data_IF_196380653344
#
_entry.id   IF_196380653344
#
_cell.length_a   1.000
_cell.length_b   1.000
_cell.length_c   1.000
_cell.angle_alpha   90.00
_cell.angle_beta   90.00
_cell.angle_gamma   90.00
#
_symmetry.space_group_name_H-M   'P 1'
#
loop_
_entity.id
_entity.type
_entity.pdbx_description
1 polymer ?
#
# COMPACT_ATOMS: atom_id res chain seq x y z
N UNK A 1 24.91 19.48 51.74
CA UNK A 1 26.12 19.02 51.33
C UNK A 1 26.68 19.29 49.74
N UNK A 2 26.67 20.38 49.01
CA UNK A 2 26.87 20.59 47.39
C UNK A 2 27.95 19.54 46.87
N UNK A 3 27.77 19.58 45.96
CA UNK A 3 29.36 19.10 44.97
C UNK A 3 28.52 18.54 43.83
N UNK A 4 29.05 19.79 42.80
CA UNK A 4 28.90 19.84 41.31
C UNK A 4 30.48 19.47 41.04
N UNK A 5 30.39 18.59 39.98
CA UNK A 5 31.70 18.66 39.02
C UNK A 5 31.01 18.51 37.97
N UNK A 6 31.49 18.83 36.62
CA UNK A 6 32.18 19.10 35.30
C UNK A 6 33.20 19.81 35.13
N UNK A 7 34.17 19.50 34.00
CA UNK A 7 34.91 18.35 33.11
C UNK A 7 36.42 19.00 33.18
N UNK A 8 37.04 17.82 32.45
CA UNK A 8 37.52 18.47 31.35
C UNK A 8 38.75 17.26 30.90
N UNK A 9 39.35 17.45 29.73
CA UNK A 9 40.42 16.72 28.58
C UNK A 9 41.44 16.30 28.99
N UNK A 10 41.93 15.45 28.97
CA UNK A 10 43.72 14.80 28.48
C UNK A 10 43.65 14.54 26.93
N UNK A 11 44.78 15.60 26.26
CA UNK A 11 45.28 15.37 24.92
C UNK A 11 46.32 14.38 25.05
N UNK A 12 47.00 13.35 24.33
CA UNK A 12 48.09 13.33 24.19
C UNK A 12 48.36 12.88 22.71
N UNK A 13 49.39 13.73 21.73
CA UNK A 13 50.51 13.47 20.98
C UNK A 13 51.45 12.00 20.49
N UNK A 14 51.46 11.72 19.69
CA UNK A 14 52.63 12.11 18.66
C UNK A 14 52.81 10.89 17.66
N UNK A 15 53.19 11.05 16.22
CA UNK A 15 53.89 10.71 15.76
C UNK A 15 54.27 9.11 14.94
N UNK A 16 55.12 8.84 13.93
CA UNK A 16 54.48 8.26 12.73
C UNK A 16 55.75 7.09 12.63
N UNK A 17 55.45 6.09 11.63
CA UNK A 17 56.38 5.13 11.36
C UNK A 17 56.34 5.55 9.61
N UNK A 18 57.55 5.32 8.92
CA UNK A 18 57.53 4.79 7.36
C UNK A 18 58.28 3.65 7.25
N UNK A 19 57.49 2.97 6.59
CA UNK A 19 57.83 2.70 4.99
C UNK A 19 58.53 1.03 5.37
N UNK A 20 57.69 -0.37 4.46
CA UNK A 20 58.79 -1.19 4.10
C UNK A 20 57.96 -1.89 2.83
N UNK A 21 58.64 -2.06 1.50
CA UNK A 21 57.50 -2.50 0.69
C UNK A 21 57.78 -4.01 0.37
N UNK A 22 56.95 -4.63 0.30
CA UNK A 22 56.96 -6.22 0.46
C UNK A 22 55.85 -6.63 -1.10
N UNK A 23 56.30 -6.96 -2.03
CA UNK A 23 55.80 -7.34 -4.15
C UNK A 23 55.49 -8.41 -3.76
N UNK A 24 53.77 -8.89 -3.81
CA UNK A 24 52.85 -10.42 -3.90
C UNK A 24 52.43 -9.49 -5.88
N UNK A 25 52.90 -10.51 -6.65
CA UNK A 25 51.84 -10.19 -7.70
C UNK A 25 50.41 -11.49 -7.41
N UNK A 26 49.53 -10.37 -7.83
CA UNK A 26 48.31 -11.42 -7.80
C UNK A 26 47.78 -11.38 -9.49
N UNK A 27 47.57 -12.42 -10.26
CA UNK A 27 47.03 -12.59 -11.37
C UNK A 27 45.90 -11.16 -11.70
N UNK A 28 45.88 -10.78 -12.70
CA UNK A 28 44.89 -10.16 -13.06
C UNK A 28 44.15 -11.17 -14.16
N UNK A 29 43.09 -10.91 -13.53
CA UNK A 29 41.56 -11.89 -14.76
C UNK A 29 41.11 -10.57 -14.78
N UNK A 30 41.04 -9.98 -16.36
CA UNK A 30 40.04 -9.64 -16.97
C UNK A 30 39.15 -10.40 -17.10
N UNK A 31 37.90 -9.86 -16.34
CA UNK A 31 36.74 -10.14 -17.07
C UNK A 31 36.45 -9.09 -17.93
N UNK A 32 36.70 -9.06 -19.21
CA UNK A 32 35.71 -8.61 -19.67
C UNK A 32 34.29 -8.17 -19.98
N UNK A 33 33.52 -7.44 -18.88
CA UNK A 33 32.50 -7.06 -18.88
C UNK A 33 31.64 -6.33 -19.83
N UNK A 34 31.49 -6.94 -21.19
CA UNK A 34 30.62 -5.65 -22.16
C UNK A 34 29.50 -5.32 -21.67
N UNK A 35 29.50 -4.59 -20.90
CA UNK A 35 28.44 -3.37 -20.38
C UNK A 35 28.05 -3.05 -21.88
N UNK A 36 26.73 -3.95 -22.10
CA UNK A 36 25.60 -3.80 -23.35
C UNK A 36 24.95 -2.61 -22.57
N UNK A 37 25.25 -0.99 -22.90
CA UNK A 37 24.49 -0.27 -22.84
C UNK A 37 23.66 0.40 -23.88
N UNK A 38 22.78 -0.43 -24.05
CA UNK A 38 21.42 0.16 -24.82
C UNK A 38 21.54 1.86 -24.75
N UNK A 39 21.63 2.36 -25.87
CA UNK A 39 21.16 3.62 -25.84
C UNK A 39 19.94 3.57 -25.46
N UNK A 40 19.31 4.20 -24.84
CA UNK A 40 18.28 4.94 -23.90
C UNK A 40 17.69 5.40 -25.20
N UNK A 41 16.46 4.62 -25.91
CA UNK A 41 16.10 5.83 -27.41
C UNK A 41 15.43 7.21 -26.36
N UNK A 42 14.80 7.87 -27.19
CA UNK A 42 13.76 9.48 -26.20
C UNK A 42 12.80 8.18 -25.55
N UNK A 43 12.78 8.19 -24.34
CA UNK A 43 12.04 8.16 -23.38
C UNK A 43 10.43 8.95 -24.00
N UNK A 44 9.97 7.99 -24.55
CA UNK A 44 8.67 8.95 -24.48
C UNK A 44 7.86 8.67 -23.08
N UNK A 45 7.88 10.21 -22.51
CA UNK A 45 6.58 10.48 -21.32
C UNK A 45 5.62 10.32 -21.86
N UNK A 46 4.86 9.15 -21.05
CA UNK A 46 3.59 8.78 -21.20
C UNK A 46 2.39 8.73 -20.40
N UNK A 47 3.01 8.79 -18.54
CA UNK A 47 2.46 9.24 -17.42
C UNK A 47 1.63 10.74 -17.20
N UNK A 48 0.15 10.59 -17.51
CA UNK A 48 -0.32 11.99 -17.15
C UNK A 48 -1.48 11.39 -15.93
N UNK A 49 -0.92 11.71 -14.85
CA UNK A 49 -1.87 11.29 -13.69
C UNK A 49 -2.46 12.53 -13.85
N UNK A 50 -3.88 12.15 -13.34
CA UNK A 50 -4.87 13.29 -13.70
C UNK A 50 -5.41 13.76 -12.34
N UNK A 51 -5.43 14.76 -11.77
CA UNK A 51 -5.98 15.01 -10.75
C UNK A 51 -8.21 14.72 -10.85
N UNK A 52 -8.52 13.56 -10.85
CA UNK A 52 -10.04 13.13 -10.61
C UNK A 52 -10.51 14.20 -9.79
N UNK A 53 -11.58 14.84 -10.23
CA UNK A 53 -13.00 15.66 -9.39
C UNK A 53 -13.60 14.69 -8.37
N UNK A 54 -13.89 15.23 -7.02
CA UNK A 54 -15.18 14.30 -6.39
C UNK A 54 -16.05 14.17 -7.44
N UNK A 55 -16.68 13.09 -6.94
CA UNK A 55 -18.38 12.78 -8.00
C UNK A 55 -19.12 13.76 -7.54
N UNK A 56 -19.46 14.77 -6.98
CA UNK A 56 -19.71 15.60 -6.46
C UNK A 56 -19.39 17.26 -6.67
N UNK A 57 -20.51 18.32 -6.90
CA UNK A 57 -19.89 19.67 -6.42
C UNK A 57 -19.08 19.52 -5.14
N UNK A 58 -18.34 21.11 -5.25
CA UNK A 58 -17.31 21.10 -4.24
C UNK A 58 -18.48 21.91 -2.91
N UNK A 59 -19.50 22.02 -3.23
CA UNK A 59 -20.58 22.79 -1.76
C UNK A 59 -21.60 21.68 -1.44
N UNK A 60 -21.82 19.97 -1.94
CA UNK A 60 -22.38 19.53 -2.20
C UNK A 60 -22.76 18.81 -0.74
N UNK A 61 -21.61 18.53 -0.08
CA UNK A 61 -21.34 18.03 1.48
C UNK A 61 -21.70 19.31 2.58
N UNK A 62 -22.17 20.41 2.26
CA UNK A 62 -22.42 21.56 3.39
C UNK A 62 -23.84 20.69 4.13
N UNK A 63 -24.17 20.97 5.54
CA UNK A 63 -23.00 21.79 6.10
C UNK A 63 -22.17 21.03 6.80
N UNK A 64 -21.82 19.72 6.18
CA UNK A 64 -20.49 18.83 7.11
C UNK A 64 -19.51 18.69 7.12
N UNK A 65 -19.40 19.40 5.70
CA UNK A 65 -17.89 20.01 5.18
C UNK A 65 -18.01 20.78 4.19
N UNK A 66 -17.05 22.11 4.44
CA UNK A 66 -17.84 23.22 4.04
C UNK A 66 -17.43 23.35 2.86
N UNK A 67 -17.35 24.00 1.58
CA UNK A 67 -16.59 23.88 0.53
C UNK A 67 -15.56 24.81 0.24
N UNK A 68 -14.95 25.47 1.35
CA UNK A 68 -13.43 26.06 1.73
C UNK A 68 -13.09 24.70 2.29
N UNK A 69 -13.15 23.71 2.84
CA UNK A 69 -12.55 22.39 2.72
C UNK A 69 -12.33 21.63 2.00
N UNK A 70 -13.16 21.84 0.84
CA UNK A 70 -13.24 21.12 -0.90
C UNK A 70 -12.01 21.87 -1.63
N UNK A 71 -12.12 23.13 -1.38
CA UNK A 71 -11.23 23.87 -2.60
C UNK A 71 -9.65 23.68 -1.85
N UNK A 72 -9.97 23.62 -0.94
CA UNK A 72 -8.26 23.31 -0.47
C UNK A 72 -7.68 21.59 0.11
N UNK A 73 -8.67 21.05 0.61
CA UNK A 73 -8.18 19.45 0.18
C UNK A 73 -8.18 18.64 -1.04
N UNK A 74 -9.07 18.60 -2.01
CA UNK A 74 -9.17 18.33 -3.16
C UNK A 74 -8.07 19.79 -4.08
N UNK A 75 -8.42 20.80 -4.09
CA UNK A 75 -7.47 21.83 -5.20
C UNK A 75 -6.49 22.16 -4.99
N UNK A 76 -6.10 21.84 -3.55
CA UNK A 76 -4.85 22.34 -3.01
C UNK A 76 -3.24 21.23 -2.67
N UNK A 77 -4.07 20.22 -1.86
CA UNK A 77 -3.57 18.97 -1.01
C UNK A 77 -3.40 18.01 -2.46
N UNK A 78 -4.49 17.55 -2.78
CA UNK A 78 -4.61 16.28 -3.66
C UNK A 78 -3.98 16.70 -5.27
N UNK A 79 -4.12 17.94 -5.85
CA UNK A 79 -3.84 18.62 -6.66
C UNK A 79 -2.05 19.06 -6.24
N UNK A 80 -1.35 19.05 -5.15
CA UNK A 80 -0.16 18.77 -5.19
C UNK A 80 0.07 17.29 -5.32
N UNK A 81 -0.22 16.38 -4.85
CA UNK A 81 0.39 14.90 -4.86
C UNK A 81 0.29 14.19 -6.42
N UNK A 82 -0.89 14.96 -6.95
CA UNK A 82 -0.68 14.62 -8.55
C UNK A 82 0.77 15.24 -9.21
N UNK A 83 1.05 16.95 -9.07
CA UNK A 83 2.04 17.64 -9.48
C UNK A 83 3.04 16.67 -9.06
N UNK A 84 3.36 16.56 -8.09
CA UNK A 84 4.43 16.36 -7.40
C UNK A 84 5.24 14.89 -8.47
N UNK A 85 4.06 13.71 -8.02
CA UNK A 85 4.15 12.39 -8.62
C UNK A 85 4.31 12.70 -9.84
N UNK A 86 3.92 13.09 -10.83
CA UNK A 86 4.22 13.79 -12.11
C UNK A 86 5.30 13.89 -12.46
N UNK A 87 6.40 14.99 -11.50
CA UNK A 87 7.39 15.35 -11.46
C UNK A 87 8.69 14.35 -11.48
N UNK A 88 8.32 13.47 -10.20
CA UNK A 88 9.13 12.26 -9.19
C UNK A 88 8.97 11.13 -10.49
N UNK A 89 8.37 10.49 -11.47
CA UNK A 89 8.13 9.51 -12.26
C UNK A 89 8.40 9.81 -13.89
N UNK A 90 8.57 11.13 -14.39
CA UNK A 90 8.76 11.65 -15.61
C UNK A 90 10.07 10.88 -15.79
N UNK A 91 10.33 10.11 -17.00
CA UNK A 91 11.45 9.75 -17.83
C UNK A 91 12.14 8.66 -16.39
N UNK A 92 11.14 7.77 -15.57
CA UNK A 92 11.79 7.00 -14.53
C UNK A 92 11.24 5.73 -15.16
N UNK A 93 11.17 4.41 -14.38
CA UNK A 93 10.27 2.88 -14.75
C UNK A 93 9.19 3.10 -14.56
N UNK A 94 8.96 4.09 -13.73
CA UNK A 94 7.79 4.49 -13.13
C UNK A 94 6.74 4.80 -13.91
N UNK A 95 7.11 5.64 -14.98
CA UNK A 95 6.41 6.40 -16.24
C UNK A 95 5.66 5.57 -17.10
N UNK A 96 4.60 5.44 -16.92
CA UNK A 96 2.97 4.63 -17.96
C UNK A 96 2.88 3.63 -16.91
N UNK A 97 3.30 3.61 -15.34
CA UNK A 97 2.52 2.41 -14.49
C UNK A 97 1.43 2.83 -14.71
N UNK A 98 0.42 2.09 -13.74
CA UNK A 98 -0.94 2.18 -13.00
C UNK A 98 -0.21 3.20 -11.62
N UNK A 99 -1.36 3.55 -11.20
CA UNK A 99 -0.81 4.53 -9.45
C UNK A 99 -0.67 2.96 -8.70
N UNK A 100 -1.89 2.10 -8.51
CA UNK A 100 -1.67 1.04 -7.48
C UNK A 100 -0.43 0.26 -8.22
N UNK A 101 0.32 0.35 -9.53
CA UNK A 101 1.50 -0.26 -9.65
C UNK A 101 2.80 0.50 -9.01
N UNK A 102 2.43 2.18 -9.16
CA UNK A 102 3.29 2.75 -9.04
C UNK A 102 3.77 2.76 -6.89
N UNK A 103 2.51 2.33 -6.44
CA UNK A 103 2.57 2.58 -4.87
C UNK A 103 3.05 1.29 -4.55
N UNK A 104 3.03 0.44 -5.11
CA UNK A 104 3.65 -1.31 -5.02
C UNK A 104 4.81 -1.46 -4.84
N UNK A 105 5.51 -0.90 -6.24
CA UNK A 105 6.91 -1.22 -6.77
C UNK A 105 7.37 0.24 -5.38
N UNK A 106 7.07 0.93 -5.46
CA UNK A 106 7.95 2.18 -4.35
C UNK A 106 7.65 2.09 -3.08
N UNK A 107 6.86 1.17 -2.77
CA UNK A 107 6.85 1.17 -1.22
C UNK A 107 8.19 0.11 -0.58
N UNK A 108 9.15 -0.32 -1.42
CA UNK A 108 10.38 -1.45 -1.44
C UNK A 108 10.16 -1.59 0.11
N UNK A 109 9.05 -2.78 0.45
CA UNK A 109 9.07 -3.63 1.72
C UNK A 109 9.44 -2.41 3.09
N UNK A 110 8.79 -1.28 2.93
CA UNK A 110 8.76 -0.35 3.74
C UNK A 110 9.88 0.64 3.68
N UNK A 111 11.17 0.08 2.88
CA UNK A 111 12.23 1.40 2.53
C UNK A 111 11.52 2.37 1.40
N UNK A 112 10.74 3.27 2.04
CA UNK A 112 9.55 4.25 0.94
C UNK A 112 10.76 4.74 -0.24
N UNK A 113 10.48 4.42 -1.78
CA UNK A 113 11.26 4.99 -2.26
C UNK A 113 10.50 6.52 -2.48
N UNK A 114 10.98 7.84 -2.80
CA UNK A 114 10.63 8.85 -3.33
C UNK A 114 9.08 9.25 -3.60
N UNK A 115 8.55 8.19 -4.58
CA UNK A 115 7.50 8.33 -5.31
C UNK A 115 6.11 8.03 -4.71
N UNK A 116 6.66 7.07 -3.83
CA UNK A 116 5.75 6.55 -2.93
C UNK A 116 4.34 7.45 -1.93
N UNK A 117 4.95 8.41 -1.53
CA UNK A 117 3.96 9.24 -0.29
C UNK A 117 3.15 9.93 -1.70
N UNK A 118 4.00 10.38 -2.61
CA UNK A 118 2.40 11.41 -3.71
C UNK A 118 1.42 10.29 -4.56
N UNK A 119 2.18 8.71 -4.83
CA UNK A 119 1.31 8.19 -5.27
C UNK A 119 0.05 7.09 -4.55
N UNK A 120 0.22 7.33 -3.21
CA UNK A 120 -0.17 6.79 -2.05
C UNK A 120 -1.27 7.54 -1.81
N UNK A 121 -0.97 9.04 -1.15
CA UNK A 121 -1.71 10.40 -0.97
C UNK A 121 -3.13 10.24 -2.16
N UNK A 122 -2.54 10.36 -3.68
CA UNK A 122 -3.74 10.51 -4.47
C UNK A 122 -4.30 9.48 -4.86
N UNK A 123 -3.71 7.63 -4.79
CA UNK A 123 -5.26 6.54 -4.30
C UNK A 123 -5.30 7.36 -2.85
N UNK A 124 -5.20 7.33 -1.77
CA UNK A 124 -6.15 7.53 -0.71
C UNK A 124 -7.42 8.44 -1.19
N UNK A 125 -6.87 9.65 -1.88
CA UNK A 125 -7.55 10.78 -1.99
C UNK A 125 -8.55 10.49 -3.19
N UNK A 126 -8.72 10.00 -3.44
CA UNK A 126 -9.52 9.36 -4.94
C UNK A 126 -10.37 8.36 -4.47
N UNK A 127 -10.07 8.07 -3.29
CA UNK A 127 -10.71 6.85 -2.56
C UNK A 127 -11.33 7.51 -1.33
N UNK A 128 -11.50 8.46 -1.01
CA UNK A 128 -11.80 9.38 0.43
C UNK A 128 -12.98 10.03 -0.66
N UNK A 129 -12.86 10.69 -1.31
CA UNK A 129 -14.31 11.64 -2.17
C UNK A 129 -14.92 10.47 -2.48
N UNK A 130 -14.84 9.61 -2.82
CA UNK A 130 -15.49 8.26 -3.13
C UNK A 130 -16.36 7.65 -2.49
N UNK A 131 -15.78 7.93 -1.12
CA UNK A 131 -16.01 7.11 0.22
C UNK A 131 -17.07 8.15 0.72
N UNK A 132 -17.60 9.08 0.75
CA UNK A 132 -18.66 10.58 0.55
C UNK A 132 -19.65 10.46 -0.41
N UNK A 133 -20.85 11.09 0.10
CA UNK A 133 -21.79 11.36 -0.40
C UNK A 133 -22.87 12.42 -0.18
N UNK A 134 -23.47 13.77 -1.10
CA UNK A 134 -24.21 14.34 -0.85
C UNK A 134 -25.66 13.83 -0.01
N UNK A 135 -25.95 14.21 1.61
CA UNK A 135 -26.67 13.57 1.59
C UNK A 135 -26.67 11.30 2.13
N UNK A 136 -25.18 11.55 2.60
CA UNK A 136 -24.47 10.51 3.35
C UNK A 136 -25.28 9.96 4.59
N UNK A 137 -24.33 8.98 5.29
CA UNK A 137 -24.65 8.28 6.22
C UNK A 137 -25.59 7.40 6.30
N UNK A 138 -26.29 7.29 7.74
CA UNK A 138 -26.97 6.19 7.95
C UNK A 138 -26.66 5.06 8.35
N UNK A 139 -27.38 4.10 7.70
CA UNK A 139 -26.81 2.47 7.76
C UNK A 139 -26.73 2.00 6.49
N UNK A 140 -26.16 1.09 6.31
CA UNK A 140 -25.46 0.31 5.51
C UNK A 140 -26.63 -0.84 4.79
N UNK A 141 -27.29 -1.53 4.43
CA UNK A 141 -28.31 -2.82 4.22
C UNK A 141 -27.63 -4.17 3.04
N UNK A 142 -28.37 -5.03 3.53
CA UNK A 142 -28.26 -6.09 2.60
C UNK A 142 -26.83 -6.66 3.20
N UNK A 143 -26.01 -7.14 1.99
CA UNK A 143 -25.00 -8.21 2.66
C UNK A 143 -23.58 -8.06 3.57
N UNK A 144 -23.44 -6.42 2.92
CA UNK A 144 -22.40 -5.32 3.84
C UNK A 144 -22.75 -5.53 5.59
N UNK A 145 -24.13 -5.26 5.39
CA UNK A 145 -24.78 -5.25 6.87
C UNK A 145 -24.87 -6.49 7.89
N UNK A 146 -25.29 -7.65 6.74
CA UNK A 146 -24.69 -8.73 7.59
C UNK A 146 -23.26 -8.98 7.64
N UNK A 147 -22.15 -9.25 7.06
CA UNK A 147 -20.96 -8.97 6.94
C UNK A 147 -20.49 -7.91 8.84
N UNK A 148 -21.09 -7.07 8.67
CA UNK A 148 -21.03 -5.87 9.65
C UNK A 148 -21.68 -6.49 11.10
N UNK A 149 -22.40 -7.12 11.24
CA UNK A 149 -23.22 -7.87 12.18
C UNK A 149 -22.50 -9.18 12.56
N UNK A 150 -21.43 -10.01 11.71
CA UNK A 150 -20.97 -11.14 11.98
C UNK A 150 -19.76 -10.55 12.35
N UNK A 151 -18.81 -10.06 11.88
CA UNK A 151 -17.41 -9.44 12.13
C UNK A 151 -17.54 -8.87 13.42
N UNK A 152 -18.01 -7.76 13.95
CA UNK A 152 -18.23 -6.48 14.80
C UNK A 152 -19.20 -6.85 15.74
N UNK A 153 -20.15 -7.76 15.49
CA UNK A 153 -21.57 -8.03 16.96
C UNK A 153 -22.58 -7.12 16.06
N UNK A 154 -22.83 -5.92 15.83
CA UNK A 154 -23.67 -4.93 15.16
C UNK A 154 -23.10 -3.43 14.44
N UNK A 155 -23.73 -3.17 13.96
CA UNK A 155 -23.70 -1.89 13.40
C UNK A 155 -23.17 -0.94 14.08
N UNK A 156 -23.58 -1.09 15.34
CA UNK A 156 -23.08 0.06 16.52
C UNK A 156 -21.11 -0.23 16.99
N UNK A 157 -21.38 -1.69 17.30
CA UNK A 157 -20.14 -2.03 17.37
C UNK A 157 -19.13 -2.06 16.18
N UNK A 158 -19.31 -2.04 14.89
CA UNK A 158 -18.34 -1.17 13.91
C UNK A 158 -18.37 0.02 14.22
N UNK A 159 -19.40 0.98 14.21
CA UNK A 159 -19.06 2.36 14.27
C UNK A 159 -18.18 2.56 15.40
N UNK A 160 -18.60 2.12 16.79
CA UNK A 160 -17.43 2.42 17.72
C UNK A 160 -16.09 2.04 17.38
N UNK A 161 -15.63 0.92 17.15
CA UNK A 161 -14.48 0.32 16.90
C UNK A 161 -13.78 1.34 15.44
N UNK A 162 -14.64 1.74 14.35
CA UNK A 162 -14.12 2.38 13.28
C UNK A 162 -13.93 3.72 13.81
N UNK A 163 -14.56 4.52 14.86
CA UNK A 163 -14.54 5.69 15.06
C UNK A 163 -13.53 5.84 15.99
N UNK A 164 -12.76 4.71 16.92
CA UNK A 164 -12.25 4.54 17.78
C UNK A 164 -10.79 4.40 16.90
N UNK A 165 -10.76 3.70 15.91
CA UNK A 165 -9.22 3.86 15.26
C UNK A 165 -9.14 4.88 14.24
N UNK A 166 -9.93 5.86 13.61
CA UNK A 166 -9.59 7.16 13.53
C UNK A 166 -9.05 8.47 14.62
N UNK A 167 -9.52 8.16 15.94
CA UNK A 167 -9.54 8.99 16.98
C UNK A 167 -8.21 8.57 17.25
N UNK A 168 -7.92 7.51 17.26
CA UNK A 168 -6.40 6.68 18.00
C UNK A 168 -5.26 6.86 17.21
N UNK A 169 -5.48 7.21 15.60
CA UNK A 169 -4.67 7.68 14.67
C UNK A 169 -3.65 8.82 15.17
N UNK A 170 -2.66 8.72 16.07
CA UNK A 170 -1.67 9.66 16.21
C UNK A 170 -0.97 10.34 15.15
N UNK A 171 -0.95 11.65 14.97
CA UNK A 171 -0.37 12.33 14.21
C UNK A 171 -1.45 12.80 13.14
N UNK A 172 -0.67 12.44 11.63
CA UNK A 172 -1.42 12.39 10.44
C UNK A 172 -1.74 10.89 9.70
N UNK A 173 -2.45 10.41 9.15
CA UNK A 173 -3.42 9.05 8.97
C UNK A 173 -4.18 9.02 8.49
N UNK A 174 -5.02 7.79 8.35
CA UNK A 174 -6.51 7.39 7.59
C UNK A 174 -6.61 6.08 8.90
N UNK A 175 -8.16 6.01 8.41
CA UNK A 175 -8.72 4.95 8.89
C UNK A 175 -9.56 4.11 7.97
N UNK A 176 -9.05 2.66 8.14
CA UNK A 176 -10.01 2.23 7.26
C UNK A 176 -10.98 1.01 7.43
N UNK A 177 -12.39 0.56 6.92
CA UNK A 177 -12.85 -0.77 6.83
C UNK A 177 -12.11 -1.30 5.49
N UNK A 178 -11.94 -2.22 5.74
CA UNK A 178 -11.54 -3.54 4.55
C UNK A 178 -11.98 -4.84 4.78
N UNK A 179 -12.00 -5.84 3.74
CA UNK A 179 -12.27 -6.90 3.38
C UNK A 179 -11.03 -7.50 3.18
N UNK A 180 -10.67 -7.92 4.06
CA UNK A 180 -9.77 -9.55 4.14
C UNK A 180 -9.64 -10.79 3.81
N UNK A 181 -9.20 -11.01 2.23
CA UNK A 181 -9.59 -11.74 1.46
C UNK A 181 -8.83 -11.74 0.30
N UNK A 182 -8.10 -10.62 0.04
CA UNK A 182 -6.82 -10.54 -0.79
C UNK A 182 -5.78 -11.11 -0.40
N UNK A 183 -5.18 -12.15 -1.44
CA UNK A 183 -4.28 -12.75 -1.31
C UNK A 183 -3.03 -12.69 -2.51
N UNK A 184 -3.03 -10.82 -2.68
CA UNK A 184 -2.06 -10.53 -3.08
C UNK A 184 -0.43 -11.15 -2.46
N UNK A 185 0.34 -11.71 -3.32
CA UNK A 185 1.86 -12.23 -3.46
C UNK A 185 2.24 -11.22 -3.52
N UNK A 186 2.14 -9.76 -3.03
CA UNK A 186 2.98 -8.73 -3.33
C UNK A 186 4.27 -8.90 -2.60
N UNK A 187 5.07 -9.45 -3.67
CA UNK A 187 6.98 -10.32 -3.33
C UNK A 187 7.02 -8.74 -2.68
N UNK A 188 6.92 -7.84 -2.53
CA UNK A 188 7.21 -6.16 -1.89
C UNK A 188 6.50 -6.07 -1.23
N UNK A 189 5.01 -6.07 -0.55
CA UNK A 189 4.67 -5.64 0.32
C UNK A 189 4.53 -6.85 1.46
N UNK A 190 4.93 -6.74 2.56
CA UNK A 190 5.00 -7.63 3.92
C UNK A 190 3.75 -7.33 4.43
N UNK A 191 2.93 -8.16 4.40
CA UNK A 191 1.47 -7.73 5.67
C UNK A 191 1.74 -7.85 6.82
N UNK A 192 1.96 -6.92 7.58
CA UNK A 192 2.67 -6.60 9.20
C UNK A 192 1.70 -7.16 10.06
N UNK A 193 0.12 -7.54 9.45
CA UNK A 193 -0.96 -8.42 10.50
C UNK A 193 -1.34 -9.65 9.49
N UNK A 194 -0.69 -10.68 9.44
CA UNK A 194 -0.75 -12.17 8.75
C UNK A 194 -1.87 -12.52 10.00
N UNK A 195 -3.00 -13.30 9.52
CA UNK A 195 -3.58 -13.71 10.29
C UNK A 195 -4.58 -15.00 9.09
N UNK A 196 -4.48 -15.99 9.98
CA UNK A 196 -4.92 -17.41 9.13
C UNK A 196 -6.63 -17.15 8.76
N UNK A 197 -7.21 -16.08 9.20
CA UNK A 197 -9.00 -15.77 9.37
C UNK A 197 -9.23 -14.72 7.87
N UNK A 198 -9.16 -15.49 6.71
CA UNK A 198 -9.92 -14.86 5.74
C UNK A 198 -11.52 -14.69 5.00
N UNK A 199 -11.89 -13.83 4.46
CA UNK A 199 -13.11 -13.79 4.22
C UNK A 199 -13.66 -12.59 4.97
N UNK A 200 -13.15 -12.06 5.72
CA UNK A 200 -13.55 -11.05 7.39
C UNK A 200 -13.58 -10.01 6.73
N UNK A 201 -14.63 -8.33 7.56
CA UNK A 201 -14.25 -7.56 7.78
C UNK A 201 -13.67 -6.75 8.74
N UNK A 202 -12.40 -5.93 8.76
CA UNK A 202 -11.18 -5.63 9.48
C UNK A 202 -11.68 -4.34 9.55
N UNK A 203 -11.29 -3.31 10.88
CA UNK A 203 -11.36 -1.81 11.11
C UNK A 203 -9.70 -1.83 10.88
N UNK A 204 -8.65 -0.79 10.31
CA UNK A 204 -7.78 -0.49 10.69
C UNK A 204 -7.31 0.59 10.88
N UNK A 205 -6.36 0.73 11.16
CA UNK A 205 -5.63 2.67 11.27
C UNK A 205 -4.24 2.77 10.38
N UNK A 206 -3.55 3.81 9.59
CA UNK A 206 -2.74 3.51 8.61
C UNK A 206 -2.21 5.16 8.64
N UNK A 207 -0.52 5.26 9.20
CA UNK A 207 0.07 6.44 9.50
C UNK A 207 0.15 6.93 8.10
N UNK A 208 0.37 8.18 8.21
CA UNK A 208 1.09 8.58 7.02
C UNK A 208 -0.34 8.62 5.46
N UNK A 209 1.07 8.13 4.65
CA UNK A 209 0.27 7.65 3.00
C UNK A 209 0.05 6.19 3.12
N UNK A 210 0.46 5.34 4.03
CA UNK A 210 0.32 3.90 3.95
C UNK A 210 -1.34 3.60 3.78
N UNK A 211 -1.19 2.58 3.44
CA UNK A 211 -3.00 2.28 3.16
C UNK A 211 -3.27 0.61 2.84
N UNK A 212 -4.34 -0.11 2.97
CA UNK A 212 -4.33 -1.68 2.69
C UNK A 212 -4.09 -2.10 1.72
N UNK A 213 -3.85 -1.56 0.67
CA UNK A 213 -3.56 -2.46 -0.51
C UNK A 213 -2.00 -2.95 -0.28
N UNK A 214 -1.27 -2.08 0.46
CA UNK A 214 -0.09 -2.57 0.82
C UNK A 214 0.08 -4.35 1.94
N UNK A 215 -1.24 -4.22 2.75
CA UNK A 215 -1.18 -5.58 2.94
C UNK A 215 -2.14 -6.73 2.62
N UNK A 216 -2.80 -5.94 1.51
CA UNK A 216 -2.58 -7.26 0.95
C UNK A 216 -4.74 -7.47 1.40
N UNK A 217 -5.02 -6.33 1.69
CA UNK A 217 -6.51 -6.23 1.90
C UNK A 217 -7.28 -5.36 0.85
N UNK A 218 -8.95 -5.05 0.84
CA UNK A 218 -9.71 -5.09 -0.28
C UNK A 218 -9.94 -3.60 0.67
N UNK A 219 -9.92 -2.58 0.09
CA UNK A 219 -10.31 -1.43 1.22
C UNK A 219 -11.57 -0.94 0.76
N UNK A 220 -12.70 -0.69 1.43
CA UNK A 220 -14.39 -0.32 1.54
C UNK A 220 -14.42 1.16 1.69
N UNK A 221 -13.97 1.48 3.23
CA UNK A 221 -14.22 2.65 3.07
C UNK A 221 -13.04 3.51 3.93
N UNK A 222 -12.94 4.80 3.70
CA UNK A 222 -11.66 5.49 4.20
C UNK A 222 -12.02 6.51 5.24
N UNK A 223 -11.48 7.12 5.86
CA UNK A 223 -11.55 8.58 6.53
C UNK A 223 -10.25 9.12 6.86
N UNK A 224 -9.77 10.46 5.86
CA UNK A 224 -9.11 11.28 6.28
C UNK A 224 -8.73 12.06 7.75
N UNK A 225 -7.57 11.76 8.38
CA UNK A 225 -7.58 11.71 9.67
C UNK A 225 -6.09 13.15 9.57
N UNK A 226 -5.91 13.75 9.06
CA UNK A 226 -4.79 14.72 8.43
C UNK A 226 -5.46 15.65 8.94
N UNK A 227 -4.98 16.33 9.67
CA UNK A 227 -5.68 17.96 10.03
C UNK A 227 -6.36 18.40 8.99
N UNK A 228 -5.43 18.56 8.10
CA UNK A 228 -6.14 19.64 6.79
C UNK A 228 -7.69 18.93 5.90
N UNK A 229 -7.62 17.74 6.67
CA UNK A 229 -8.85 17.49 6.28
C UNK A 229 -10.26 17.41 7.10
N UNK A 230 -10.16 18.08 8.16
CA UNK A 230 -11.08 18.78 9.03
C UNK A 230 -10.46 20.17 10.13
N UNK A 231 -9.72 20.93 9.87
CA UNK A 231 -8.98 21.98 10.40
C UNK A 231 -10.31 23.30 10.48
N UNK A 232 -10.52 23.52 9.05
CA UNK A 232 -11.24 24.57 9.00
C UNK A 232 -12.85 24.66 9.34
N UNK A 233 -13.51 23.50 9.67
CA UNK A 233 -14.82 23.33 9.71
C UNK A 233 -14.67 22.47 11.49
N UNK A 234 -13.54 22.14 11.81
CA UNK A 234 -13.96 21.59 13.57
C UNK A 234 -12.32 21.82 14.33
N UNK A 235 -11.73 22.54 13.66
CA UNK A 235 -10.37 22.64 14.35
C UNK A 235 -10.00 21.56 15.09
N UNK A 236 -9.48 21.34 16.82
CA UNK A 236 -9.15 20.08 17.49
C UNK A 236 -9.78 19.05 17.32
N UNK A 237 -11.21 19.30 17.02
CA UNK A 237 -12.57 18.98 17.33
C UNK A 237 -12.58 17.43 16.53
N UNK A 238 -11.05 16.66 16.27
CA UNK A 238 -11.60 15.49 15.77
C UNK A 238 -12.78 14.44 15.74
N UNK A 239 -13.12 14.32 17.01
CA UNK A 239 -13.89 13.33 17.16
C UNK A 239 -15.55 13.81 16.53
N UNK A 240 -15.42 15.00 16.30
CA UNK A 240 -16.95 15.76 16.57
C UNK A 240 -16.80 15.21 14.67
N UNK A 241 -15.51 15.96 13.69
CA UNK A 241 -15.56 15.26 12.22
C UNK A 241 -15.44 13.75 11.87
N UNK A 242 -15.27 13.35 12.80
CA UNK A 242 -15.29 11.84 12.52
C UNK A 242 -16.66 11.18 12.78
N UNK A 243 -17.77 11.75 13.56
CA UNK A 243 -19.02 11.44 14.48
C UNK A 243 -19.84 11.80 12.64
N UNK A 244 -19.71 13.16 11.87
CA UNK A 244 -20.31 14.01 11.44
C UNK A 244 -20.02 13.43 9.69
N UNK A 245 -18.83 12.81 10.03
CA UNK A 245 -18.42 11.63 8.75
C UNK A 245 -19.55 10.79 8.60
N UNK A 246 -19.61 10.01 9.93
CA UNK A 246 -20.00 8.69 9.55
C UNK A 246 -21.85 8.86 9.43
N UNK A 247 -22.18 9.71 10.33
CA UNK A 247 -23.60 9.90 10.42
C UNK A 247 -24.17 10.53 8.99
N UNK A 248 -23.31 11.03 8.05
CA UNK A 248 -23.73 12.23 6.87
C UNK A 248 -23.13 12.45 5.94
N UNK A 249 -22.36 11.67 5.98
CA UNK A 249 -21.42 11.59 4.60
C UNK A 249 -21.19 10.40 3.90
N UNK A 250 -20.74 9.75 4.77
CA UNK A 250 -20.72 8.21 4.13
C UNK A 250 -21.78 7.69 2.97
N UNK A 251 -20.98 7.57 1.91
CA UNK A 251 -21.50 6.95 0.85
C UNK A 251 -21.43 5.23 1.22
N UNK A 252 -22.85 4.53 1.57
CA UNK A 252 -23.18 2.85 2.06
C UNK A 252 -23.15 2.19 0.49
N UNK A 253 -23.64 2.90 -0.37
CA UNK A 253 -23.71 2.59 -1.78
C UNK A 253 -22.10 2.18 -2.02
N UNK A 254 -21.26 3.13 -2.14
CA UNK A 254 -19.75 2.72 -2.61
C UNK A 254 -19.27 1.86 -2.14
N UNK A 255 -19.17 1.30 -0.69
CA UNK A 255 -18.95 0.42 0.13
C UNK A 255 -19.90 -1.01 -0.42
N UNK A 256 -20.92 -0.86 -0.46
CA UNK A 256 -21.37 -1.83 -0.93
C UNK A 256 -20.63 -2.43 -2.42
N UNK A 257 -20.69 -1.71 -3.37
CA UNK A 257 -19.85 -1.89 -4.38
C UNK A 257 -18.63 -2.24 -4.49
N UNK A 258 -17.76 -1.56 -3.76
CA UNK A 258 -16.65 -2.06 -3.19
C UNK A 258 -16.09 -3.37 -2.50
N UNK A 259 -17.40 -3.68 -1.55
CA UNK A 259 -17.41 -5.22 -0.75
C UNK A 259 -17.87 -6.29 -2.11
N UNK A 260 -18.35 -6.20 -3.28
CA UNK A 260 -18.67 -6.97 -4.66
C UNK A 260 -17.58 -7.37 -4.97
N UNK A 261 -16.89 -6.02 -5.45
CA UNK A 261 -15.95 -6.26 -6.80
C UNK A 261 -14.88 -7.07 -5.46
N UNK A 262 -14.94 -6.71 -4.56
CA UNK A 262 -13.77 -7.20 -3.61
C UNK A 262 -13.70 -8.98 -3.01
N UNK A 263 -14.79 -9.46 -2.97
CA UNK A 263 -15.97 -10.52 -3.01
C UNK A 263 -15.12 -11.36 -4.37
N UNK A 264 -15.76 -10.59 -5.54
CA UNK A 264 -15.63 -11.39 -6.92
C UNK A 264 -13.41 -11.23 -7.11
N UNK A 265 -13.33 -10.44 -6.93
CA UNK A 265 -11.57 -10.63 -7.01
C UNK A 265 -10.94 -11.26 -6.13
N UNK A 266 -11.58 -11.75 -4.94
CA UNK A 266 -11.15 -12.72 -3.93
C UNK A 266 -11.32 -14.31 -4.66
N UNK A 267 -12.56 -14.45 -5.05
CA UNK A 267 -12.50 -15.75 -5.72
C UNK A 267 -11.88 -15.95 -7.37
N UNK A 268 -11.84 -15.06 -7.95
CA UNK A 268 -11.38 -15.40 -9.63
C UNK A 268 -9.20 -15.52 -8.75
N UNK A 269 -8.65 -14.77 -7.68
CA UNK A 269 -7.83 -15.27 -6.92
C UNK A 269 -7.53 -16.70 -6.74
N UNK A 270 -8.55 -17.46 -6.23
CA UNK A 270 -8.42 -18.88 -5.54
C UNK A 270 -8.53 -19.57 -6.58
N UNK A 271 -9.53 -19.11 -7.80
CA UNK A 271 -9.23 -20.15 -9.27
C UNK A 271 -7.80 -20.20 -9.67
N UNK A 272 -7.08 -18.68 -9.48
CA UNK A 272 -5.59 -19.05 -10.34
C UNK A 272 -4.88 -19.50 -9.39
N UNK A 273 -5.44 -19.51 -8.40
CA UNK A 273 -3.91 -20.00 -6.78
C UNK A 273 -4.31 -21.55 -7.54
N UNK A 274 -5.49 -22.22 -7.48
CA UNK A 274 -6.04 -23.33 -7.68
C UNK A 274 -5.75 -23.83 -8.94
N UNK A 275 -5.38 -23.01 -10.15
CA UNK A 275 -4.79 -23.30 -11.34
C UNK A 275 -3.55 -23.31 -11.35
N UNK A 276 -2.79 -22.69 -10.68
CA UNK A 276 -1.13 -22.49 -10.56
C UNK A 276 -0.98 -23.74 -10.24
N UNK A 277 -1.19 -24.33 -9.01
CA UNK A 277 -0.79 -25.41 -7.84
C UNK A 277 -0.90 -26.66 -9.01
N UNK A 278 -2.33 -26.65 -9.74
CA UNK A 278 -2.47 -27.61 -10.92
C UNK A 278 -1.20 -28.01 -11.96
N UNK A 279 -1.14 -26.72 -12.53
CA UNK A 279 0.01 -26.68 -13.23
C UNK A 279 1.58 -26.81 -12.47
N UNK A 280 1.83 -26.28 -11.45
CA UNK A 280 3.02 -27.08 -10.63
C UNK A 280 3.29 -28.21 -10.64
N UNK A 281 1.54 -28.73 -10.10
CA UNK A 281 1.80 -30.56 -10.10
C UNK A 281 2.17 -30.77 -11.07
N UNK A 282 1.47 -30.89 -12.23
CA UNK A 282 1.54 -31.23 -13.69
C UNK A 282 3.15 -31.17 -14.07
N UNK A 283 3.70 -30.12 -13.65
CA UNK A 283 5.23 -29.97 -14.42
C UNK A 283 6.27 -30.60 -13.54
N UNK A 284 5.68 -31.24 -11.90
CA UNK A 284 6.51 -32.13 -11.13
C UNK A 284 6.49 -33.05 -11.52
N UNK A 285 5.21 -33.92 -12.28
CA UNK A 285 4.84 -35.09 -12.75
C UNK A 285 5.17 -35.12 -13.23
N UNK A 286 5.31 -34.86 -14.58
CA UNK A 286 6.60 -34.75 -15.96
C UNK A 286 7.70 -34.64 -15.86
N UNK A 287 8.18 -33.78 -14.51
CA UNK A 287 9.81 -34.00 -14.37
C UNK A 287 9.99 -35.77 -13.90
N UNK A 288 8.49 -36.06 -13.19
CA UNK A 288 9.17 -37.27 -12.54
C UNK A 288 9.14 -38.19 -13.37
N UNK A 289 7.84 -38.68 -14.54
CA UNK A 289 7.76 -39.41 -15.57
C UNK A 289 9.09 -39.18 -16.32
N UNK A 290 9.48 -38.13 -16.64
CA UNK A 290 10.95 -38.64 -17.61
C UNK A 290 12.00 -38.83 -16.99
N UNK A 291 12.12 -38.47 -15.51
CA UNK A 291 13.12 -39.21 -14.76
C UNK A 291 13.24 -40.85 -15.05
N UNK A 292 12.12 -40.85 -14.79
CA UNK A 292 11.56 -42.77 -14.43
C UNK A 292 11.92 -43.26 -15.90
N UNK A 293 11.58 -42.42 -17.03
CA UNK A 293 11.95 -42.95 -17.97
C UNK A 293 13.59 -43.29 -19.11
N UNK A 294 14.06 -41.68 -18.22
CA UNK A 294 15.42 -42.15 -18.33
C UNK A 294 16.40 -43.40 -17.28
N UNK A 295 16.10 -43.58 -16.21
CA UNK A 295 16.52 -45.02 -15.71
C UNK A 295 15.79 -45.91 -16.07
N UNK A 296 14.79 -46.62 -16.77
CA UNK A 296 14.61 -47.67 -17.25
C UNK A 296 15.47 -47.84 -18.75
N UNK A 297 15.67 -46.91 -19.09
CA UNK A 297 16.81 -46.85 -20.12
C UNK A 297 18.06 -47.41 -20.12
N UNK A 298 18.71 -47.61 -18.64
CA UNK A 298 20.24 -47.82 -18.46
C UNK A 298 19.99 -49.25 -17.76
N UNK A 299 19.27 -49.37 -17.91
CA UNK A 299 18.75 -51.07 -17.42
C UNK A 299 19.02 -52.32 -18.06
N UNK A 300 19.14 -52.04 -19.37
CA UNK A 300 19.09 -53.02 -20.62
C UNK A 300 20.59 -53.69 -21.02
N UNK A 301 21.59 -53.02 -20.58
CA UNK A 301 23.09 -53.10 -21.05
C UNK A 301 23.85 -53.88 -20.15
N UNK A 302 23.48 -55.14 -19.14
CA UNK A 302 24.16 -56.13 -19.05
C UNK A 302 23.25 -57.56 -18.47
N UNK A 303 23.33 -58.02 -19.36
CA UNK A 303 23.60 -59.72 -19.48
C UNK A 303 23.53 -60.70 -20.73
N UNK A 304 24.27 -60.95 -20.99
CA UNK A 304 24.43 -62.24 -22.22
C UNK A 304 26.03 -62.18 -22.49
N UNK A 305 27.18 -62.66 -21.87
CA UNK A 305 28.21 -63.66 -21.91
C UNK A 305 28.05 -65.05 -22.22
#
# INVERSE_FOLDING_TARGET
MVATATPTSLLCASLPYQGFCGSTQSLQWRKNETRFMRKAGPIQVTAKIQLKPPPYPLNALEPHMSCETLEYHWGKHHRGYVENLNKQIMGTEQDGLTLEDIILVTYNKGDLLPAFNNAAQIWNHDFFWESMKPSGGGRPSGNLLELINRDFGSFEGFVEQFKSAAATQFGSGWAWLAYKANRLNVGNAVNPRPSEEDKKLVVVKSPNAINPLLWDYSPLLTIDVWEHAYYLDFENRRAEYISVFMEKLVSWETVISRLEMAKARAVEREREEERRKREEEEESAAGSEAVEMYLESETDDSEAE
#
